data_IF_334970887391
#
_entry.id   IF_334970887391
#
_cell.length_a   1.000
_cell.length_b   1.000
_cell.length_c   1.000
_cell.angle_alpha   90.00
_cell.angle_beta   90.00
_cell.angle_gamma   90.00
#
_symmetry.space_group_name_H-M   'P 1'
#
loop_
_entity.id
_entity.type
_entity.pdbx_description
1 polymer ?
#
# COMPACT_ATOMS: atom_id res chain seq x y z
N UNK A 1 -41.63 -18.97 1.44
CA UNK A 1 -40.94 -18.19 0.29
C UNK A 1 -40.57 -18.72 -0.77
N UNK A 2 -41.19 -18.95 -1.98
CA UNK A 2 -41.07 -19.38 -3.05
C UNK A 2 -39.35 -19.36 -3.22
N UNK A 3 -38.39 -19.92 -4.02
CA UNK A 3 -37.18 -20.47 -4.39
C UNK A 3 -37.05 -19.09 -5.24
N UNK A 4 -37.87 -18.45 -6.17
CA UNK A 4 -38.17 -17.75 -7.32
C UNK A 4 -38.10 -16.34 -6.23
N UNK A 5 -38.70 -16.13 -5.41
CA UNK A 5 -39.07 -14.95 -4.26
C UNK A 5 -37.45 -14.51 -3.60
N UNK A 6 -36.89 -15.54 -3.44
CA UNK A 6 -35.45 -15.23 -2.88
C UNK A 6 -34.31 -14.83 -3.66
N UNK A 7 -34.45 -15.54 -4.99
CA UNK A 7 -33.54 -15.08 -6.02
C UNK A 7 -33.87 -13.90 -6.27
N UNK A 8 -35.04 -13.05 -6.48
CA UNK A 8 -35.68 -11.71 -6.67
C UNK A 8 -34.90 -10.76 -5.84
N UNK A 9 -35.17 -11.44 -4.68
CA UNK A 9 -34.79 -10.05 -3.21
C UNK A 9 -33.03 -10.32 -3.76
N UNK A 10 -32.45 -11.56 -3.59
CA UNK A 10 -31.30 -11.16 -4.20
C UNK A 10 -30.70 -10.11 -5.40
N UNK A 11 -31.47 -10.20 -6.19
CA UNK A 11 -31.04 -9.13 -7.29
C UNK A 11 -31.22 -8.02 -6.83
N UNK A 12 -32.07 -7.50 -6.52
CA UNK A 12 -32.68 -6.05 -5.69
C UNK A 12 -31.35 -5.70 -4.82
N UNK A 13 -31.38 -6.65 -3.62
CA UNK A 13 -29.88 -6.42 -2.36
C UNK A 13 -28.76 -6.41 -3.38
N UNK A 14 -28.09 -6.76 -4.44
CA UNK A 14 -27.08 -6.91 -5.65
C UNK A 14 -27.08 -5.81 -6.01
N UNK A 15 -28.03 -5.26 -6.46
CA UNK A 15 -28.61 -3.55 -7.16
C UNK A 15 -28.12 -2.89 -5.74
N UNK A 16 -28.56 -2.78 -4.86
CA UNK A 16 -28.39 -1.74 -3.60
C UNK A 16 -27.13 -1.98 -3.03
N UNK A 17 -26.09 -3.10 -2.99
CA UNK A 17 -24.94 -2.84 -2.46
C UNK A 17 -23.57 -2.32 -3.73
N UNK A 18 -24.23 -2.01 -4.98
CA UNK A 18 -23.42 -1.32 -6.13
C UNK A 18 -23.82 0.09 -5.94
N UNK A 19 -24.73 0.54 -6.18
CA UNK A 19 -25.52 2.26 -6.13
C UNK A 19 -24.13 2.89 -5.04
N UNK A 20 -24.19 2.66 -3.74
CA UNK A 20 -23.43 3.83 -3.06
C UNK A 20 -22.07 4.04 -2.75
N UNK A 21 -21.40 3.03 -3.61
CA UNK A 21 -19.82 2.76 -4.05
C UNK A 21 -19.46 3.96 -5.11
N UNK A 22 -20.78 3.84 -6.21
CA UNK A 22 -20.64 4.44 -7.80
C UNK A 22 -20.69 6.16 -6.99
N UNK A 23 -21.49 6.61 -6.31
CA UNK A 23 -20.97 8.24 -5.78
C UNK A 23 -20.11 8.55 -5.52
N UNK A 24 -19.83 7.69 -4.30
CA UNK A 24 -18.26 7.60 -3.46
C UNK A 24 -16.82 7.17 -4.48
N UNK A 25 -17.16 6.82 -5.14
CA UNK A 25 -16.09 6.05 -6.63
C UNK A 25 -15.43 7.86 -7.05
N UNK A 26 -16.67 8.56 -7.45
CA UNK A 26 -16.81 10.36 -8.11
C UNK A 26 -15.82 10.95 -7.14
N UNK A 27 -16.77 10.56 -5.84
CA UNK A 27 -15.89 11.85 -4.75
C UNK A 27 -14.74 11.61 -4.35
N UNK A 28 -14.09 10.40 -4.12
CA UNK A 28 -13.03 9.63 -3.67
C UNK A 28 -11.95 9.55 -4.90
N UNK A 29 -12.51 9.95 -6.26
CA UNK A 29 -11.93 10.71 -7.50
C UNK A 29 -11.02 11.67 -7.11
N UNK A 30 -11.49 12.70 -7.07
CA UNK A 30 -11.41 13.99 -6.48
C UNK A 30 -10.30 14.27 -5.37
N UNK A 31 -10.36 13.28 -4.56
CA UNK A 31 -9.76 13.17 -3.27
C UNK A 31 -8.68 12.43 -2.88
N UNK A 32 -7.88 11.56 -4.53
CA UNK A 32 -7.06 10.63 -4.78
C UNK A 32 -5.54 11.18 -4.44
N UNK A 33 -5.48 12.30 -4.77
CA UNK A 33 -4.27 12.67 -4.72
C UNK A 33 -4.23 12.64 -2.82
N UNK A 34 -5.00 13.18 -2.11
CA UNK A 34 -4.84 12.93 -0.58
C UNK A 34 -4.47 11.58 -0.28
N UNK A 35 -5.77 10.72 -0.74
CA UNK A 35 -5.61 9.37 -0.22
C UNK A 35 -4.36 8.34 -0.55
N UNK A 36 -3.85 8.88 -1.82
CA UNK A 36 -2.59 8.29 -2.17
C UNK A 36 -1.43 8.89 -1.70
N UNK A 37 -1.11 10.00 -0.97
CA UNK A 37 -0.13 10.65 0.21
C UNK A 37 -0.19 9.58 1.15
N UNK A 38 -1.36 9.46 1.84
CA UNK A 38 -1.51 8.84 3.16
C UNK A 38 -1.24 7.13 2.84
N UNK A 39 -1.48 6.61 1.77
CA UNK A 39 -0.94 5.33 1.23
C UNK A 39 0.57 5.16 1.18
N UNK A 40 1.39 6.20 0.62
CA UNK A 40 2.65 6.51 0.45
C UNK A 40 3.50 6.93 2.15
N UNK A 41 3.11 7.27 3.10
CA UNK A 41 3.61 7.38 4.52
C UNK A 41 4.10 6.15 4.78
N UNK A 42 3.20 5.01 4.88
CA UNK A 42 4.23 3.55 5.58
C UNK A 42 5.15 3.18 4.41
N UNK A 43 5.22 3.13 3.34
CA UNK A 43 6.10 3.08 2.44
C UNK A 43 7.58 3.76 2.83
N UNK A 44 7.35 5.52 2.32
CA UNK A 44 8.59 6.22 2.73
C UNK A 44 8.85 5.73 4.42
N UNK A 45 8.20 5.72 5.45
CA UNK A 45 9.18 5.36 6.89
C UNK A 45 9.78 4.63 6.70
N UNK A 46 9.46 3.23 5.85
CA UNK A 46 10.40 1.98 5.68
C UNK A 46 11.32 2.34 4.68
N UNK A 47 11.10 2.52 3.54
CA UNK A 47 12.48 3.06 2.16
C UNK A 47 13.64 4.15 3.65
N UNK A 48 12.99 5.01 4.15
CA UNK A 48 14.23 5.77 5.00
C UNK A 48 14.92 5.12 6.16
N UNK A 49 13.81 4.15 6.39
CA UNK A 49 14.86 3.18 7.63
C UNK A 49 15.39 2.58 7.15
N UNK A 50 15.45 2.11 5.95
CA UNK A 50 16.68 1.00 5.16
C UNK A 50 17.56 2.08 3.94
N UNK A 51 17.79 3.19 4.40
CA UNK A 51 18.23 4.19 3.75
C UNK A 51 18.24 4.20 2.02
N UNK A 52 16.78 3.95 1.57
CA UNK A 52 16.55 3.96 0.56
C UNK A 52 15.93 5.41 -0.11
N UNK A 53 16.27 5.45 -1.32
CA UNK A 53 15.48 6.54 -2.05
C UNK A 53 13.78 6.86 -1.99
N UNK A 54 13.07 7.51 -1.22
CA UNK A 54 11.75 7.63 -1.12
C UNK A 54 10.79 7.70 -2.34
N UNK A 55 11.00 8.05 -3.56
CA UNK A 55 10.79 8.42 -4.67
C UNK A 55 10.03 7.06 -5.29
N UNK A 56 8.89 6.95 -5.38
CA UNK A 56 8.17 6.60 -5.79
C UNK A 56 8.08 6.67 -7.63
N UNK A 57 8.41 5.51 -8.44
CA UNK A 57 8.49 5.82 -10.20
C UNK A 57 6.65 5.57 -10.67
N UNK A 58 6.50 6.18 -11.64
CA UNK A 58 5.54 6.05 -12.31
C UNK A 58 6.40 5.99 -13.99
N UNK A 59 5.93 4.85 -14.71
CA UNK A 59 6.34 4.19 -15.92
C UNK A 59 5.87 4.94 -16.95
N UNK A 60 4.27 5.26 -16.85
CA UNK A 60 3.78 5.75 -18.21
C UNK A 60 2.86 7.07 -17.65
N UNK A 61 2.47 7.81 -18.24
CA UNK A 61 1.69 8.73 -18.31
C UNK A 61 0.14 8.29 -17.87
N UNK A 62 -0.38 6.96 -18.36
CA UNK A 62 -1.96 6.78 -18.27
C UNK A 62 -1.77 5.89 -16.57
N UNK A 63 -0.56 5.31 -16.18
CA UNK A 63 -0.61 4.80 -15.16
C UNK A 63 -1.12 5.24 -13.71
N UNK A 64 -0.28 6.84 -13.70
CA UNK A 64 -0.99 7.69 -12.42
C UNK A 64 -2.24 7.75 -12.64
N UNK A 65 -2.99 8.40 -13.80
CA UNK A 65 -4.78 8.23 -13.91
C UNK A 65 -5.17 6.54 -13.49
N UNK A 66 -4.84 5.70 -13.98
CA UNK A 66 -5.20 4.59 -13.37
C UNK A 66 -4.87 4.21 -12.37
N UNK A 67 -4.00 4.34 -11.05
CA UNK A 67 -3.62 4.34 -10.25
C UNK A 67 -4.85 5.34 -9.50
N UNK A 68 -5.08 6.35 -9.62
CA UNK A 68 -6.00 6.94 -8.50
C UNK A 68 -7.75 6.24 -9.01
N UNK A 69 -7.84 5.90 -10.42
CA UNK A 69 -8.90 5.41 -10.51
C UNK A 69 -9.26 4.21 -9.57
N UNK A 70 -8.12 3.66 -9.15
CA UNK A 70 -7.85 2.24 -8.37
C UNK A 70 -8.32 2.50 -7.19
N UNK A 71 -7.49 3.52 -6.43
CA UNK A 71 -7.57 3.91 -5.08
C UNK A 71 -9.40 4.60 -4.94
N UNK A 72 -9.71 5.57 -5.84
CA UNK A 72 -10.76 5.78 -5.88
C UNK A 72 -11.87 4.66 -5.40
N UNK A 73 -11.98 3.71 -6.80
CA UNK A 73 -12.97 3.03 -6.45
C UNK A 73 -12.49 1.77 -5.24
N UNK A 74 -11.73 1.79 -4.74
CA UNK A 74 -11.29 0.82 -3.86
C UNK A 74 -11.75 1.42 -1.92
N UNK A 75 -11.06 2.81 -2.10
CA UNK A 75 -11.85 3.30 -1.03
C UNK A 75 -13.36 3.17 -0.47
N UNK A 76 -13.94 3.96 -2.14
CA UNK A 76 -15.30 3.31 -2.13
C UNK A 76 -15.98 2.66 -1.41
N UNK A 77 -15.41 1.74 -2.10
CA UNK A 77 -16.26 0.33 -1.81
C UNK A 77 -15.87 0.06 -0.20
N UNK A 78 -14.51 -0.06 0.42
CA UNK A 78 -14.36 0.38 2.31
C UNK A 78 -14.89 0.94 2.48
N UNK A 79 -15.54 2.03 2.50
CA UNK A 79 -15.88 2.95 2.70
C UNK A 79 -17.70 2.67 2.83
N UNK A 80 -18.07 1.80 1.31
CA UNK A 80 -19.23 1.77 1.48
C UNK A 80 -19.64 0.09 1.97
N UNK A 81 -18.85 -0.11 2.70
CA UNK A 81 -18.75 -1.99 3.58
C UNK A 81 -19.49 -1.60 4.51
N UNK A 82 -19.87 -0.80 5.23
CA UNK A 82 -21.18 -1.16 6.27
C UNK A 82 -22.06 -1.35 5.31
N UNK A 83 -22.70 -0.39 5.02
CA UNK A 83 -23.70 -0.46 4.09
C UNK A 83 -23.63 -1.67 3.19
N UNK A 84 -23.06 -2.24 2.65
CA UNK A 84 -22.79 -3.84 1.94
C UNK A 84 -23.05 -4.92 2.74
N UNK A 85 -22.27 -4.17 4.11
CA UNK A 85 -22.37 -5.84 5.01
C UNK A 85 -23.96 -5.98 5.64
N UNK A 86 -24.75 -4.56 5.98
CA UNK A 86 -26.30 -4.64 6.01
C UNK A 86 -27.16 -5.09 4.70
N UNK A 87 -26.80 -5.02 3.51
CA UNK A 87 -27.31 -5.35 3.08
C UNK A 87 -27.11 -7.03 2.78
N UNK A 88 -26.01 -7.72 2.87
CA UNK A 88 -25.59 -8.89 3.25
C UNK A 88 -26.32 -9.61 4.44
N UNK A 89 -26.56 -9.15 5.26
CA UNK A 89 -27.13 -9.38 6.48
C UNK A 89 -29.00 -9.17 6.19
N UNK A 90 -29.11 -8.19 5.87
CA UNK A 90 -30.70 -8.20 5.23
C UNK A 90 -30.98 -9.28 4.69
N UNK A 91 -30.13 -9.24 3.59
CA UNK A 91 -30.73 -10.75 2.60
C UNK A 91 -30.68 -12.40 3.23
N UNK A 92 -29.65 -12.44 4.47
CA UNK A 92 -29.89 -13.48 5.57
C UNK A 92 -30.86 -13.96 5.92
N UNK A 93 -31.40 -12.45 6.71
CA UNK A 93 -32.57 -12.56 7.80
C UNK A 93 -33.52 -13.23 7.30
N UNK A 94 -34.18 -13.26 6.07
CA UNK A 94 -35.43 -14.00 6.07
C UNK A 94 -35.20 -15.55 6.20
N UNK A 95 -34.19 -16.01 6.29
CA UNK A 95 -33.61 -17.38 6.25
C UNK A 95 -34.01 -18.44 7.49
N UNK A 96 -33.63 -16.73 8.25
CA UNK A 96 -33.88 -17.13 9.95
C UNK A 96 -34.84 -17.27 10.84
N UNK A 97 -35.38 -17.71 11.82
CA UNK A 97 -36.50 -17.99 12.86
C UNK A 97 -36.77 -16.71 13.33
N UNK A 98 -37.71 -16.39 13.63
CA UNK A 98 -38.39 -15.06 14.17
C UNK A 98 -37.23 -14.71 15.52
N UNK A 99 -37.36 -15.50 16.59
CA UNK A 99 -36.49 -15.44 17.70
C UNK A 99 -34.76 -15.15 16.69
N UNK A 100 -34.18 -15.24 15.83
CA UNK A 100 -32.84 -15.45 15.09
C UNK A 100 -32.90 -13.92 14.56
N UNK A 101 -34.00 -13.27 14.34
CA UNK A 101 -33.63 -11.90 13.71
C UNK A 101 -33.29 -10.99 14.83
N UNK A 102 -33.62 -10.73 15.59
CA UNK A 102 -33.13 -9.83 16.91
C UNK A 102 -31.20 -9.91 16.86
N UNK A 103 -30.37 -10.98 16.26
CA UNK A 103 -29.43 -11.20 16.84
C UNK A 103 -28.81 -10.13 15.08
N UNK A 104 -29.20 -10.55 14.37
CA UNK A 104 -28.63 -10.11 12.83
C UNK A 104 -28.85 -8.11 12.95
N UNK A 105 -29.36 -7.64 13.50
CA UNK A 105 -29.44 -6.44 14.54
C UNK A 105 -28.02 -6.21 14.90
N UNK A 106 -27.90 -6.84 15.80
CA UNK A 106 -26.74 -7.06 17.00
C UNK A 106 -25.28 -7.17 16.15
N UNK A 107 -25.16 -8.11 14.90
CA UNK A 107 -24.29 -8.49 13.86
C UNK A 107 -23.77 -7.47 12.96
N UNK A 108 -24.96 -6.81 12.52
CA UNK A 108 -24.41 -5.48 12.31
C UNK A 108 -23.26 -4.26 12.09
N UNK A 109 -23.91 -3.58 13.57
CA UNK A 109 -22.44 -3.05 14.18
C UNK A 109 -21.49 -3.35 14.14
N UNK A 110 -21.38 -4.64 15.26
CA UNK A 110 -20.24 -5.42 15.61
C UNK A 110 -19.46 -6.04 14.51
N UNK A 111 -19.82 -6.31 13.29
CA UNK A 111 -19.19 -6.58 11.70
C UNK A 111 -18.43 -5.36 10.95
N UNK A 112 -19.30 -4.15 11.11
CA UNK A 112 -18.73 -2.98 10.80
C UNK A 112 -17.40 -2.73 11.59
N UNK A 113 -17.95 -2.78 12.95
CA UNK A 113 -16.79 -2.58 14.00
C UNK A 113 -15.42 -3.25 13.87
N UNK A 114 -15.22 -4.63 13.57
CA UNK A 114 -14.87 -6.23 13.01
C UNK A 114 -13.86 -5.58 11.92
N UNK A 115 -14.71 -5.12 10.97
CA UNK A 115 -13.74 -4.62 9.41
C UNK A 115 -13.34 -3.64 9.89
N UNK A 116 -13.95 -2.47 10.58
CA UNK A 116 -12.76 -1.53 10.61
C UNK A 116 -11.59 -1.72 11.56
N UNK A 117 -11.75 -2.11 12.40
CA UNK A 117 -10.34 -2.76 13.48
C UNK A 117 -9.62 -3.41 12.39
N UNK A 118 -10.36 -4.31 11.80
CA UNK A 118 -9.31 -5.34 10.67
C UNK A 118 -8.47 -4.00 10.11
N UNK A 119 -9.04 -2.96 9.21
CA UNK A 119 -8.72 -2.16 8.25
C UNK A 119 -8.04 -1.24 9.34
N UNK A 120 -7.66 -0.89 10.47
CA UNK A 120 -6.52 -0.08 11.49
C UNK A 120 -5.55 -0.84 11.64
N UNK A 121 -5.81 -2.18 12.10
CA UNK A 121 -4.72 -3.00 12.01
C UNK A 121 -3.76 -3.46 11.01
N UNK A 122 -4.42 -3.33 9.86
CA UNK A 122 -4.04 -3.82 8.46
C UNK A 122 -2.79 -2.57 8.29
N UNK A 123 -3.65 -1.04 8.53
CA UNK A 123 -2.70 -0.20 7.67
C UNK A 123 -1.54 0.42 8.70
N UNK A 124 -1.95 0.26 10.23
CA UNK A 124 -0.56 0.68 11.36
C UNK A 124 0.19 -0.36 11.68
N UNK A 125 -0.49 -1.86 11.19
CA UNK A 125 0.54 -2.69 11.68
C UNK A 125 0.99 -3.68 10.36
N UNK A 126 0.13 -4.00 9.68
CA UNK A 126 0.82 -5.37 8.94
C UNK A 126 1.38 -4.57 7.54
N UNK A 127 0.98 -3.30 7.37
CA UNK A 127 1.26 -2.55 6.11
C UNK A 127 2.67 -2.59 6.34
N UNK A 128 3.37 -1.79 7.40
CA UNK A 128 5.08 -1.67 7.59
C UNK A 128 5.55 -2.74 7.96
N UNK A 129 5.10 -4.01 8.84
CA UNK A 129 5.83 -5.21 9.34
C UNK A 129 6.09 -5.53 7.36
N UNK A 130 4.99 -6.18 6.50
CA UNK A 130 4.88 -6.23 5.32
C UNK A 130 6.10 -5.95 4.70
N UNK A 131 5.96 -4.00 4.37
CA UNK A 131 6.82 -3.86 3.75
C UNK A 131 8.34 -3.76 4.23
N UNK A 132 8.96 -3.63 5.54
CA UNK A 132 9.46 -3.83 6.20
C UNK A 132 10.63 -5.11 5.59
N UNK A 133 9.73 -6.39 6.32
CA UNK A 133 9.99 -7.78 5.45
C UNK A 133 10.26 -7.45 3.93
N UNK A 134 9.81 -7.09 3.00
CA UNK A 134 10.42 -7.10 1.85
C UNK A 134 11.17 -6.40 1.30
N UNK A 135 11.32 -5.22 1.80
CA UNK A 135 12.36 -4.19 1.85
C UNK A 135 13.97 -5.02 1.97
N UNK A 136 13.57 -5.70 3.50
CA UNK A 136 15.07 -6.40 3.94
C UNK A 136 15.16 -7.71 3.18
N UNK A 137 13.95 -8.63 2.64
CA UNK A 137 14.26 -9.43 1.89
C UNK A 137 14.84 -9.10 0.49
N UNK A 138 14.83 -8.05 -0.21
CA UNK A 138 15.34 -7.53 -1.71
C UNK A 138 16.94 -7.34 -1.35
N UNK A 139 17.21 -6.68 -0.18
CA UNK A 139 18.38 -5.99 0.75
C UNK A 139 19.36 -7.69 0.08
N UNK A 140 19.24 -8.62 0.83
CA UNK A 140 19.65 -9.78 1.03
C UNK A 140 20.64 -10.47 0.07
N UNK A 141 20.12 -9.99 -1.44
CA UNK A 141 20.43 -10.74 -2.33
C UNK A 141 22.06 -10.25 -2.82
N UNK A 142 23.19 -10.12 -2.08
CA UNK A 142 24.01 -10.15 -2.19
C UNK A 142 24.57 -11.14 -3.54
N UNK A 143 24.63 -10.50 -4.96
CA UNK A 143 25.53 -11.60 -5.32
C UNK A 143 26.75 -11.06 -4.79
N UNK A 144 27.66 -12.27 -4.92
CA UNK A 144 29.07 -12.07 -4.33
C UNK A 144 29.62 -11.51 -5.99
N UNK A 145 29.96 -10.08 -6.05
CA UNK A 145 30.65 -9.12 -6.96
C UNK A 145 32.22 -9.64 -6.55
N UNK A 146 32.42 -10.61 -7.18
CA UNK A 146 34.10 -10.73 -7.51
C UNK A 146 34.19 -9.33 -8.15
N UNK A 147 35.10 -8.89 -6.92
CA UNK A 147 36.04 -7.45 -7.54
C UNK A 147 36.98 -7.74 -8.56
N UNK A 148 36.50 -7.24 -9.83
CA UNK A 148 37.40 -7.16 -10.93
C UNK A 148 38.10 -6.42 -10.15
N UNK A 149 39.19 -6.89 -9.87
CA UNK A 149 40.58 -5.95 -9.87
C UNK A 149 40.90 -5.32 -11.34
N UNK A 150 40.27 -3.92 -11.60
CA UNK A 150 40.71 -3.50 -12.50
C UNK A 150 42.36 -3.27 -12.47
N UNK A 151 43.17 -3.91 -13.40
CA UNK A 151 44.66 -3.37 -13.31
C UNK A 151 45.02 -2.11 -12.95
N UNK A 152 46.24 -2.32 -12.41
CA UNK A 152 47.30 -1.66 -11.89
C UNK A 152 47.34 0.01 -12.25
N UNK A 153 46.95 0.48 -12.92
CA UNK A 153 47.01 1.43 -13.97
C UNK A 153 45.74 2.87 -13.50
N UNK A 154 45.04 2.84 -12.99
CA UNK A 154 44.12 3.86 -12.08
C UNK A 154 44.79 4.26 -10.89
N UNK A 155 45.91 5.45 -11.04
CA UNK A 155 46.07 6.03 -9.67
C UNK A 155 44.86 6.75 -9.07
N UNK A 156 45.18 6.80 -7.75
CA UNK A 156 44.52 6.73 -6.22
C UNK A 156 43.47 8.00 -6.99
N UNK A 157 42.43 7.57 -7.20
CA UNK A 157 41.54 9.02 -7.02
C UNK A 157 40.65 8.70 -5.89
N UNK A 158 41.10 9.45 -5.09
CA UNK A 158 40.35 10.02 -3.57
C UNK A 158 39.70 10.90 -3.87
N UNK A 159 38.84 10.69 -3.41
CA UNK A 159 37.69 11.79 -3.29
C UNK A 159 37.43 11.94 -1.62
N UNK A 160 37.58 13.48 -0.92
CA UNK A 160 37.31 13.88 0.28
C UNK A 160 35.87 13.59 0.79
N UNK A 161 35.99 12.98 2.17
CA UNK A 161 34.72 12.80 2.78
C UNK A 161 34.13 13.82 3.05
N UNK A 162 33.03 14.23 3.25
CA UNK A 162 32.67 15.41 3.55
C UNK A 162 31.65 15.39 4.42
N UNK A 163 30.81 16.01 5.56
CA UNK A 163 29.42 16.43 5.70
C UNK A 163 28.61 17.18 5.24
N UNK A 164 29.30 18.42 4.75
CA UNK A 164 28.36 19.16 3.81
C UNK A 164 29.35 20.17 2.49
N UNK A 165 28.87 20.53 1.52
CA UNK A 165 29.32 21.12 0.44
C UNK A 165 30.53 22.05 1.02
N UNK A 166 31.98 21.85 0.55
CA UNK A 166 32.79 23.00 0.38
C UNK A 166 32.62 24.30 0.03
N UNK A 167 32.87 25.30 0.85
CA UNK A 167 32.26 26.25 0.09
C UNK A 167 33.25 27.11 -0.89
N UNK A 168 34.40 27.04 -0.98
CA UNK A 168 35.12 26.82 -2.65
C UNK A 168 34.70 25.80 -3.42
N UNK A 169 33.92 25.25 -3.71
CA UNK A 169 33.77 24.18 -4.66
C UNK A 169 33.88 25.04 -6.23
N UNK A 170 35.04 24.30 -6.97
CA UNK A 170 35.11 24.25 -8.31
C UNK A 170 34.25 23.33 -9.28
N UNK A 171 34.01 24.36 -10.38
CA UNK A 171 33.49 23.29 -11.34
C UNK A 171 34.22 22.38 -11.98
N UNK A 172 33.37 20.82 -11.81
CA UNK A 172 34.63 19.25 -11.78
C UNK A 172 34.72 19.06 -10.20
N UNK A 173 34.78 19.83 -9.54
CA UNK A 173 35.30 19.15 -7.84
C UNK A 173 33.85 18.05 -7.39
N UNK A 174 34.67 17.06 -6.78
CA UNK A 174 34.03 16.00 -6.57
C UNK A 174 34.04 15.69 -5.44
N UNK A 175 33.37 15.11 -4.17
CA UNK A 175 33.20 15.00 -2.91
C UNK A 175 32.17 13.39 -2.52
N UNK A 176 32.44 12.82 -1.41
CA UNK A 176 31.28 11.73 -0.62
C UNK A 176 30.66 12.93 0.44
N UNK A 177 29.71 12.89 0.62
CA UNK A 177 28.69 13.27 1.26
C UNK A 177 28.11 12.31 2.59
N UNK A 178 28.70 12.43 3.75
CA UNK A 178 27.98 11.57 4.98
C UNK A 178 27.47 12.13 5.95
N UNK A 179 26.37 11.68 6.07
CA UNK A 179 26.03 10.25 5.77
C UNK A 179 25.02 9.53 5.30
N UNK A 180 24.98 10.42 4.00
CA UNK A 180 24.01 9.72 3.09
C UNK A 180 24.77 9.06 1.95
N UNK A 181 25.96 8.58 1.89
CA UNK A 181 26.75 8.11 1.11
C UNK A 181 26.51 8.10 -0.25
N UNK A 182 26.54 9.59 -0.57
CA UNK A 182 26.63 9.83 -2.07
C UNK A 182 27.76 11.12 -2.71
N UNK A 183 27.52 10.88 -3.91
CA UNK A 183 28.98 11.36 -4.47
C UNK A 183 28.05 12.83 -5.30
N UNK A 184 28.76 13.66 -5.01
CA UNK A 184 28.68 14.90 -5.26
C UNK A 184 29.62 15.32 -6.16
N UNK A 185 29.65 15.55 -7.35
CA UNK A 185 29.94 16.90 -7.92
C UNK A 185 29.59 17.51 -8.58
N UNK A 186 29.97 19.03 -8.76
CA UNK A 186 30.00 20.55 -8.63
C UNK A 186 29.80 20.61 -10.22
N UNK A 187 28.77 21.07 -11.24
CA UNK A 187 28.63 21.08 -12.17
C UNK A 187 27.98 22.85 -12.32
N UNK A 188 28.37 23.23 -13.73
CA UNK A 188 27.83 24.72 -13.74
C UNK A 188 26.03 24.53 -13.93
N UNK A 189 25.62 25.37 -13.73
CA UNK A 189 24.23 25.75 -13.81
C UNK A 189 24.30 25.91 -15.68
N UNK A 190 22.60 26.01 -16.20
CA UNK A 190 22.52 26.21 -17.39
C UNK A 190 23.03 28.14 -17.94
N UNK A 191 22.59 28.50 -16.85
CA UNK A 191 23.25 29.95 -17.04
C UNK A 191 24.59 30.35 -16.76
N UNK A 192 25.58 29.22 -16.29
CA UNK A 192 26.80 29.78 -15.93
C UNK A 192 27.22 30.42 -15.30
N UNK A 193 26.54 30.53 -14.14
CA UNK A 193 26.43 31.47 -13.26
C UNK A 193 26.30 31.11 -11.74
N UNK A 194 25.83 30.11 -11.41
CA UNK A 194 25.61 29.31 -10.28
C UNK A 194 25.92 28.19 -10.61
N UNK A 195 26.78 27.56 -9.40
CA UNK A 195 27.03 25.74 -9.21
C UNK A 195 25.92 25.38 -8.45
N UNK A 196 25.39 23.57 -9.40
CA UNK A 196 24.69 22.87 -8.51
C UNK A 196 25.65 21.86 -8.73
N UNK A 197 25.53 21.23 -7.46
CA UNK A 197 25.31 20.02 -7.17
C UNK A 197 25.29 18.13 -7.71
N UNK A 198 25.23 18.16 -8.73
CA UNK A 198 25.10 16.32 -9.54
C UNK A 198 25.12 15.73 -8.29
N UNK A 199 24.38 15.14 -7.51
CA UNK A 199 24.48 13.97 -6.82
C UNK A 199 24.18 12.44 -7.23
N UNK A 200 25.09 11.65 -7.49
CA UNK A 200 25.24 10.25 -7.74
C UNK A 200 24.82 9.62 -6.63
N UNK A 201 23.85 8.65 -6.12
CA UNK A 201 24.06 7.98 -5.18
C UNK A 201 25.00 6.46 -5.30
N UNK A 202 26.32 6.47 -4.50
CA UNK A 202 26.50 5.24 -4.56
C UNK A 202 26.51 4.16 -3.65
N UNK A 203 25.95 3.13 -4.61
CA UNK A 203 24.63 2.37 -4.14
C UNK A 203 26.01 1.11 -3.79
N UNK A 204 25.66 0.52 -2.59
CA UNK A 204 27.47 -0.06 -1.60
C UNK A 204 26.70 -1.47 -2.83
N UNK A 205 26.73 -2.05 -3.72
CA UNK A 205 26.92 -3.28 -3.72
C UNK A 205 25.76 -4.07 -4.36
N UNK A 206 24.55 -3.43 -4.12
CA UNK A 206 23.48 -4.56 -4.72
C UNK A 206 23.18 -4.00 -6.23
N UNK A 207 23.80 -4.90 -7.24
CA UNK A 207 23.31 -5.12 -8.27
C UNK A 207 21.77 -4.80 -8.62
N UNK A 208 20.82 -4.97 -7.76
CA UNK A 208 19.68 -4.89 -7.79
C UNK A 208 19.19 -3.66 -7.09
N UNK A 209 18.59 -2.77 -8.02
CA UNK A 209 18.15 -0.92 -7.59
C UNK A 209 16.83 -1.57 -7.14
N UNK A 210 16.46 -1.20 -5.83
CA UNK A 210 14.65 -1.38 -5.51
C UNK A 210 14.35 -0.07 -6.15
N UNK A 211 13.59 -0.06 -7.11
CA UNK A 211 12.55 1.17 -7.16
C UNK A 211 11.18 0.58 -7.25
N UNK A 212 10.37 1.30 -6.38
CA UNK A 212 8.52 1.11 -6.35
C UNK A 212 7.93 2.27 -7.14
N UNK A 213 7.50 0.88 -8.09
CA UNK A 213 6.16 1.41 -9.08
C UNK A 213 5.22 1.82 -8.35
N UNK A 214 4.60 2.99 -8.44
CA UNK A 214 3.42 3.58 -7.75
C UNK A 214 1.56 2.74 -7.76
N UNK A 215 1.54 1.87 -9.16
CA UNK A 215 0.28 1.71 -9.36
C UNK A 215 0.69 0.31 -8.90
N UNK A 216 1.91 -0.28 -9.39
CA UNK A 216 1.51 -1.72 -8.45
C UNK A 216 1.85 -1.70 -6.71
N UNK A 217 2.57 -0.90 -6.02
CA UNK A 217 2.36 -0.53 -4.69
C UNK A 217 0.95 -0.07 -4.33
N UNK A 218 -0.05 0.62 -4.75
CA UNK A 218 -1.33 0.84 -4.51
C UNK A 218 -2.20 -0.22 -4.86
N UNK A 219 -1.96 -1.82 -5.68
CA UNK A 219 -3.03 -2.24 -5.98
C UNK A 219 -2.57 -3.46 -4.91
N UNK A 220 -1.36 -3.62 -4.42
CA UNK A 220 -0.79 -4.48 -3.18
C UNK A 220 -1.64 -4.18 -2.21
N UNK A 221 -1.63 -2.53 -1.33
CA UNK A 221 -2.13 -2.59 -0.52
C UNK A 221 -3.72 -2.19 -0.38
N UNK A 222 -4.40 -2.00 -1.83
CA UNK A 222 -5.91 -2.16 -1.73
C UNK A 222 -5.93 -3.52 -1.71
N UNK A 223 -5.40 -4.54 -2.32
CA UNK A 223 -5.75 -6.08 -2.05
C UNK A 223 -5.63 -6.41 -1.05
N UNK A 224 -4.79 -5.89 -0.28
CA UNK A 224 -4.52 -6.58 1.51
C UNK A 224 -5.40 -5.86 2.23
N UNK A 225 -6.15 -4.66 1.37
CA UNK A 225 -6.86 -4.19 2.63
C UNK A 225 -8.00 -4.80 2.56
N UNK A 226 -8.42 -5.33 0.98
CA UNK A 226 -9.64 -5.93 0.92
C UNK A 226 -9.69 -7.93 1.56
N UNK A 227 -8.27 -7.93 1.49
CA UNK A 227 -8.28 -9.65 1.97
C UNK A 227 -8.58 -9.38 3.87
N UNK A 228 -7.84 -8.18 3.94
CA UNK A 228 -8.08 -8.41 5.47
C UNK A 228 -9.23 -7.88 6.28
N UNK A 229 -10.44 -6.72 5.39
CA UNK A 229 -11.83 -6.57 5.71
C UNK A 229 -12.33 -7.92 5.04
N UNK A 230 -12.11 -8.61 4.68
CA UNK A 230 -12.85 -10.15 4.51
C UNK A 230 -12.31 -11.39 5.50
N UNK A 231 -11.58 -11.28 5.85
CA UNK A 231 -10.85 -12.20 6.70
C UNK A 231 -11.24 -11.91 8.11
N UNK A 232 -11.79 -10.30 8.18
CA UNK A 232 -12.22 -10.19 10.03
C UNK A 232 -13.57 -10.21 9.47
N UNK A 233 -14.66 -10.50 8.59
CA UNK A 233 -15.69 -11.13 8.60
C UNK A 233 -15.92 -12.74 8.68
N UNK A 234 -14.50 -13.39 8.73
CA UNK A 234 -14.86 -14.65 9.10
C UNK A 234 -15.37 -14.84 10.80
N UNK A 235 -14.96 -14.84 11.71
CA UNK A 235 -15.54 -14.66 12.74
C UNK A 235 -16.77 -14.56 12.89
N UNK A 236 -17.73 -13.61 12.38
CA UNK A 236 -19.16 -13.64 12.21
C UNK A 236 -19.86 -14.78 11.43
N UNK A 237 -19.45 -14.55 10.02
CA UNK A 237 -19.25 -16.10 9.43
C UNK A 237 -19.83 -17.38 10.02
N UNK A 238 -18.64 -17.57 11.01
CA UNK A 238 -18.88 -18.74 11.46
C UNK A 238 -19.33 -18.58 12.93
N UNK A 239 -19.93 -17.64 13.60
CA UNK A 239 -21.08 -17.42 14.95
C UNK A 239 -22.34 -17.36 14.08
N UNK A 240 -22.83 -16.68 13.05
CA UNK A 240 -24.02 -17.03 12.38
C UNK A 240 -24.08 -18.82 12.24
N UNK A 241 -23.42 -19.36 11.54
CA UNK A 241 -23.23 -21.10 11.17
C UNK A 241 -23.55 -21.54 12.37
N UNK A 242 -22.59 -21.53 13.32
CA UNK A 242 -22.64 -21.97 14.90
C UNK A 242 -24.61 -21.78 15.23
N UNK A 243 -24.77 -20.76 15.55
CA UNK A 243 -26.12 -20.19 15.87
C UNK A 243 -27.04 -20.87 14.85
N UNK A 244 -27.19 -20.97 13.58
CA UNK A 244 -28.22 -21.96 12.78
C UNK A 244 -28.04 -23.69 12.93
N UNK A 245 -27.29 -23.73 13.84
CA UNK A 245 -26.85 -25.33 14.00
C UNK A 245 -26.46 -25.72 12.98
N UNK A 246 -25.57 -25.18 11.95
CA UNK A 246 -25.29 -26.13 10.81
C UNK A 246 -23.98 -26.74 11.06
N UNK A 247 -23.42 -25.75 12.10
CA UNK A 247 -21.93 -25.67 12.06
C UNK A 247 -22.01 -26.61 13.98
N UNK A 248 -21.61 -27.20 14.07
CA UNK A 248 -21.67 -28.42 15.14
C UNK A 248 -20.55 -27.76 16.24
N UNK A 249 -20.61 -27.63 17.27
CA UNK A 249 -19.31 -27.14 18.12
C UNK A 249 -17.96 -28.18 18.20
N UNK A 250 -18.12 -29.31 17.73
CA UNK A 250 -16.95 -30.42 17.78
C UNK A 250 -16.47 -29.75 16.44
N UNK A 251 -16.49 -29.24 15.54
CA UNK A 251 -15.58 -28.62 14.24
C UNK A 251 -15.33 -27.77 14.24
N UNK A 252 -15.38 -27.23 15.52
CA UNK A 252 -14.29 -25.87 16.08
C UNK A 252 -13.27 -25.90 16.74
#
# INVERSE_FOLDING_TARGET
MSIGDHIEELRIRLVWCIIPPLPLAIIFFFLSDTIVQWFLIPLQTVLEKHGLPTQVQVLSPPEFLLAEMKIALGAAILTAGPWILFQLWKFVSPGLHLHERRFVYFLIPFSTLLGALGLLLMYFFMLPVILDFMVSLAGHVEFNTTSISIGESISDITFPVLEAAPENAAVGDAWIKMPEGVLNVAVASGDGTTLESLTVPMNHGSLISQQFQLSTYLSFVIMLMFSIAVAFQLPMVMLLLGWLGVAKASWL
#
